data_IF_702954043999
#
_entry.id   IF_702954043999
#
_cell.length_a   1.000
_cell.length_b   1.000
_cell.length_c   1.000
_cell.angle_alpha   90.00
_cell.angle_beta   90.00
_cell.angle_gamma   90.00
#
_symmetry.space_group_name_H-M   'P 1'
#
loop_
_entity.id
_entity.type
_entity.pdbx_description
1 polymer ?
#
# COMPACT_ATOMS: atom_id res chain seq x y z
N UNK A 1 -4.71 -76.13 -4.36
CA UNK A 1 -5.00 -75.52 -3.67
C UNK A 1 -4.62 -73.73 -4.32
N UNK A 2 -5.41 -72.68 -3.56
CA UNK A 2 -5.03 -71.08 -4.41
C UNK A 2 -4.22 -70.89 -2.88
N UNK A 3 -3.80 -69.46 -2.83
CA UNK A 3 -4.54 -68.49 -2.95
C UNK A 3 -3.46 -67.31 -3.75
N UNK A 4 -3.92 -66.83 -4.64
CA UNK A 4 -3.35 -65.40 -5.39
C UNK A 4 -4.05 -64.38 -4.56
N UNK A 5 -3.15 -63.64 -4.28
CA UNK A 5 -3.99 -62.26 -4.10
C UNK A 5 -3.25 -60.54 -5.11
N UNK A 6 -4.36 -60.37 -5.53
CA UNK A 6 -4.06 -59.02 -6.59
C UNK A 6 -3.42 -58.08 -6.51
N UNK A 7 -3.04 -57.64 -7.25
CA UNK A 7 -2.55 -56.51 -7.26
C UNK A 7 -3.80 -55.69 -7.47
N UNK A 8 -3.94 -54.17 -7.03
CA UNK A 8 -4.69 -53.07 -7.35
C UNK A 8 -3.57 -52.15 -7.94
N UNK A 9 -4.29 -51.85 -9.03
CA UNK A 9 -3.66 -50.65 -9.36
C UNK A 9 -4.00 -49.32 -9.02
N UNK A 10 -2.53 -48.93 -9.14
CA UNK A 10 -2.83 -47.26 -8.59
C UNK A 10 -3.51 -46.10 -9.66
N UNK A 11 -4.68 -45.45 -8.94
CA UNK A 11 -5.49 -44.84 -9.46
C UNK A 11 -4.76 -43.59 -9.20
N UNK A 12 -5.08 -42.96 -10.44
CA UNK A 12 -5.04 -41.66 -10.84
C UNK A 12 -5.98 -40.40 -9.85
N UNK A 13 -5.13 -40.22 -8.77
CA UNK A 13 -5.73 -39.21 -7.96
C UNK A 13 -5.97 -38.06 -8.49
N UNK A 14 -7.43 -37.95 -8.91
CA UNK A 14 -7.92 -36.71 -8.82
C UNK A 14 -7.64 -35.47 -8.13
N UNK A 15 -7.04 -34.44 -8.97
CA UNK A 15 -6.89 -33.42 -8.22
C UNK A 15 -8.48 -32.57 -8.08
N UNK A 16 -8.82 -32.38 -6.90
CA UNK A 16 -10.20 -31.93 -6.15
C UNK A 16 -10.03 -30.47 -6.24
N UNK A 17 -10.53 -29.76 -7.03
CA UNK A 17 -10.93 -28.33 -6.90
C UNK A 17 -11.57 -28.10 -5.44
N UNK A 18 -10.38 -27.40 -4.74
CA UNK A 18 -11.23 -27.08 -3.44
C UNK A 18 -11.46 -25.28 -3.96
N UNK A 19 -12.59 -25.46 -3.92
CA UNK A 19 -13.53 -24.14 -4.25
C UNK A 19 -13.60 -23.71 -3.08
N UNK A 20 -12.44 -22.70 -1.96
CA UNK A 20 -13.04 -21.81 -1.34
C UNK A 20 -14.67 -21.16 -1.42
N UNK A 21 -15.48 -21.76 -1.09
CA UNK A 21 -16.51 -20.94 -1.38
C UNK A 21 -16.28 -19.08 -0.01
N UNK A 22 -16.06 -18.20 -0.07
CA UNK A 22 -16.32 -17.05 0.84
C UNK A 22 -17.39 -17.17 1.49
N UNK A 23 -17.42 -17.72 2.39
CA UNK A 23 -19.00 -17.35 3.57
C UNK A 23 -18.78 -16.22 3.83
N UNK A 24 -19.56 -15.49 3.38
CA UNK A 24 -20.08 -13.77 4.18
C UNK A 24 -20.66 -13.92 4.85
N UNK A 25 -19.88 -13.95 6.23
CA UNK A 25 -20.89 -13.90 7.44
C UNK A 25 -21.04 -12.66 7.89
N UNK A 26 -22.92 -12.30 7.31
CA UNK A 26 -23.28 -10.93 7.06
C UNK A 26 -24.09 -10.76 8.49
N UNK A 27 -23.74 -10.88 9.69
CA UNK A 27 -24.43 -11.21 11.07
C UNK A 27 -24.53 -10.18 12.17
N UNK A 28 -23.46 -9.56 12.03
CA UNK A 28 -23.38 -8.36 13.26
C UNK A 28 -23.66 -6.87 12.50
N UNK A 29 -24.70 -6.44 12.96
CA UNK A 29 -25.20 -5.33 12.46
C UNK A 29 -25.10 -3.88 13.53
N UNK A 30 -24.14 -3.71 13.08
CA UNK A 30 -23.80 -2.47 13.92
C UNK A 30 -24.09 -0.97 13.40
N UNK A 31 -24.81 -0.25 14.20
CA UNK A 31 -25.55 0.50 13.45
C UNK A 31 -24.26 1.81 13.34
N UNK A 32 -23.58 2.52 12.08
CA UNK A 32 -22.40 3.33 12.71
C UNK A 32 -23.29 4.50 13.06
N UNK A 33 -22.56 5.36 14.11
CA UNK A 33 -23.44 6.63 14.55
C UNK A 33 -22.39 7.59 14.19
N UNK A 34 -22.12 8.00 13.45
CA UNK A 34 -21.13 8.73 12.48
C UNK A 34 -21.75 9.73 11.46
N UNK A 35 -21.29 10.96 11.35
CA UNK A 35 -21.74 11.73 10.76
C UNK A 35 -21.07 11.59 9.15
N UNK A 36 -22.08 11.93 8.12
CA UNK A 36 -21.45 12.04 6.66
C UNK A 36 -20.21 12.86 6.76
N UNK A 37 -19.57 12.50 5.69
CA UNK A 37 -17.93 13.56 5.57
C UNK A 37 -18.78 15.26 4.69
N UNK A 38 -18.43 16.22 5.07
CA UNK A 38 -18.75 17.71 4.68
C UNK A 38 -17.38 17.91 3.89
N UNK A 39 -17.68 17.88 2.49
CA UNK A 39 -16.73 18.32 1.60
C UNK A 39 -16.29 19.21 1.15
N UNK A 40 -15.04 19.86 0.95
CA UNK A 40 -14.69 21.27 0.27
C UNK A 40 -15.25 21.63 -0.70
N UNK A 41 -15.20 23.03 -1.27
CA UNK A 41 -16.18 23.48 -2.18
C UNK A 41 -14.62 22.44 -3.50
N UNK A 42 -14.98 21.87 -4.80
CA UNK A 42 -14.69 21.29 -5.40
C UNK A 42 -14.00 22.30 -7.07
N UNK A 43 -12.60 21.82 -7.64
CA UNK A 43 -12.46 22.75 -8.32
C UNK A 43 -13.65 22.24 -9.72
N UNK A 44 -13.76 21.05 -10.14
CA UNK A 44 -14.61 20.35 -10.73
C UNK A 44 -15.88 20.38 -10.35
N UNK A 45 -17.45 20.56 -11.62
CA UNK A 45 -18.51 20.30 -10.91
C UNK A 45 -18.74 18.68 -10.90
N UNK A 46 -18.04 18.19 -11.62
CA UNK A 46 -17.94 16.74 -11.60
C UNK A 46 -17.60 15.75 -10.77
N UNK A 47 -16.45 16.62 -10.00
CA UNK A 47 -16.03 15.66 -8.53
C UNK A 47 -16.70 15.87 -7.58
N UNK A 48 -17.69 17.52 -7.67
CA UNK A 48 -18.36 17.37 -6.50
C UNK A 48 -20.11 16.41 -6.58
N UNK A 49 -20.34 16.30 -7.93
CA UNK A 49 -21.51 15.43 -8.42
C UNK A 49 -21.06 14.28 -7.77
N UNK A 50 -19.74 13.83 -8.02
CA UNK A 50 -19.31 12.17 -7.53
C UNK A 50 -19.03 12.07 -6.28
N UNK A 51 -18.73 13.10 -5.06
CA UNK A 51 -18.72 13.08 -4.02
C UNK A 51 -19.66 13.35 -3.45
N UNK A 52 -20.64 14.11 -3.64
CA UNK A 52 -22.42 13.88 -3.54
C UNK A 52 -23.06 12.16 -3.73
N UNK A 53 -22.45 11.40 -4.47
CA UNK A 53 -23.00 10.60 -5.20
C UNK A 53 -22.49 9.33 -4.13
N UNK A 54 -21.27 9.58 -3.42
CA UNK A 54 -20.30 8.84 -2.74
C UNK A 54 -21.37 8.81 -1.43
N UNK A 55 -21.61 10.26 -0.79
CA UNK A 55 -22.30 10.28 0.35
C UNK A 55 -24.07 9.66 0.28
N UNK A 56 -24.66 9.94 -0.78
CA UNK A 56 -25.92 9.67 -0.70
C UNK A 56 -26.32 8.39 -1.23
N UNK A 57 -25.37 7.76 -2.01
CA UNK A 57 -25.33 6.11 -2.46
C UNK A 57 -24.63 5.37 -2.00
N UNK A 58 -23.43 5.07 -1.51
CA UNK A 58 -22.73 4.89 -0.91
C UNK A 58 -23.01 4.78 0.88
N UNK A 59 -22.26 6.11 1.15
CA UNK A 59 -22.23 6.00 3.00
C UNK A 59 -23.22 5.98 3.26
N UNK A 60 -24.47 6.80 2.92
CA UNK A 60 -25.65 7.09 3.93
C UNK A 60 -26.24 6.05 4.11
N UNK A 61 -26.62 5.13 3.22
CA UNK A 61 -27.24 3.27 3.35
C UNK A 61 -26.26 2.84 4.72
N UNK A 62 -25.48 2.94 5.11
CA UNK A 62 -24.43 2.73 6.08
C UNK A 62 -24.59 2.85 7.34
N UNK A 63 -25.64 4.33 7.30
CA UNK A 63 -25.48 5.22 9.10
C UNK A 63 -27.03 4.24 8.83
N UNK A 64 -27.97 4.46 7.86
CA UNK A 64 -29.25 3.85 7.83
C UNK A 64 -30.09 2.75 9.04
N UNK A 65 -30.82 2.87 9.92
CA UNK A 65 -31.44 1.65 10.25
C UNK A 65 -31.90 0.96 9.32
N UNK A 66 -31.92 -0.65 10.12
CA UNK A 66 -32.78 -1.76 9.07
C UNK A 66 -33.80 -1.57 8.41
N UNK A 67 -34.70 -0.69 9.12
CA UNK A 67 -36.06 -0.17 8.68
C UNK A 67 -35.92 0.92 7.70
N UNK A 68 -35.07 2.03 8.10
CA UNK A 68 -35.07 3.04 7.08
C UNK A 68 -34.11 2.61 5.77
N UNK A 69 -33.43 1.88 5.96
CA UNK A 69 -32.89 0.93 4.85
C UNK A 69 -33.61 0.15 4.04
N UNK A 70 -34.36 -0.44 4.27
CA UNK A 70 -36.27 -1.10 3.92
C UNK A 70 -36.39 0.25 3.26
N UNK A 71 -36.79 1.07 3.89
CA UNK A 71 -37.95 1.70 3.02
C UNK A 71 -37.51 2.44 1.61
N UNK A 72 -36.18 2.98 1.97
CA UNK A 72 -35.37 3.21 1.13
C UNK A 72 -35.04 2.57 -0.69
N UNK A 73 -34.78 1.32 -0.13
CA UNK A 73 -34.46 0.11 -1.22
C UNK A 73 -35.88 -0.37 -2.01
N UNK A 74 -36.53 -0.19 -1.50
CA UNK A 74 -38.30 -0.66 -1.83
C UNK A 74 -38.57 -0.35 -2.99
N UNK A 75 -38.85 -0.19 -3.63
CA UNK A 75 -39.31 0.38 -5.49
C UNK A 75 -40.91 0.90 -4.89
N UNK A 76 -41.88 -0.01 -4.18
CA UNK A 76 -43.49 0.38 -3.72
C UNK A 76 -43.38 1.34 -2.90
N UNK A 77 -41.85 1.74 -2.22
CA UNK A 77 -42.13 2.82 -0.95
C UNK A 77 -41.50 3.98 -1.45
N UNK A 78 -41.33 4.30 -2.88
CA UNK A 78 -40.99 5.15 -4.43
C UNK A 78 -41.44 6.32 -3.69
N UNK A 79 -42.94 6.30 -4.38
CA UNK A 79 -43.61 7.20 -4.70
C UNK A 79 -44.45 7.54 -3.30
N UNK A 80 -44.25 7.02 -2.32
CA UNK A 80 -44.21 7.61 -0.64
C UNK A 80 -43.09 8.19 -0.08
N UNK A 81 -41.82 8.62 -0.54
CA UNK A 81 -40.70 9.14 0.01
C UNK A 81 -40.86 9.97 -1.03
N UNK A 82 -41.53 10.54 -2.20
CA UNK A 82 -41.70 11.76 -2.68
C UNK A 82 -42.55 12.71 -2.57
N UNK A 83 -43.83 11.63 -1.77
CA UNK A 83 -44.93 12.64 -1.52
C UNK A 83 -44.98 12.92 -0.37
N UNK A 84 -44.34 12.08 0.91
CA UNK A 84 -43.70 12.14 2.57
C UNK A 84 -42.06 12.26 2.85
N UNK A 85 -42.04 13.07 2.41
CA UNK A 85 -40.26 13.31 2.59
C UNK A 85 -39.89 13.10 4.22
N UNK A 86 -39.29 11.86 4.65
CA UNK A 86 -39.16 11.09 5.62
C UNK A 86 -37.42 11.85 6.16
N UNK A 87 -37.39 13.39 6.71
CA UNK A 87 -36.21 13.67 6.97
C UNK A 87 -35.15 12.88 8.18
N UNK A 88 -34.11 12.42 8.15
CA UNK A 88 -33.35 12.07 9.06
C UNK A 88 -32.00 12.91 9.39
N UNK A 89 -31.41 12.98 10.68
CA UNK A 89 -30.33 13.54 11.43
C UNK A 89 -29.45 12.25 11.16
N UNK A 90 -28.41 13.03 10.83
CA UNK A 90 -26.89 12.25 11.00
C UNK A 90 -26.36 13.65 11.57
N UNK A 91 -25.17 13.09 12.67
CA UNK A 91 -24.72 14.35 13.48
C UNK A 91 -25.44 15.71 13.36
N UNK A 92 -24.86 16.33 12.69
CA UNK A 92 -25.61 18.19 12.28
C UNK A 92 -25.98 18.39 11.13
N UNK A 93 -26.33 17.11 9.95
CA UNK A 93 -26.93 17.28 8.79
C UNK A 93 -28.27 16.77 8.98
N UNK A 94 -29.62 17.30 8.79
CA UNK A 94 -30.97 16.61 8.66
C UNK A 94 -30.84 16.64 7.19
N UNK A 95 -31.38 15.28 6.56
CA UNK A 95 -31.45 14.93 5.00
C UNK A 95 -32.76 14.02 4.82
N UNK A 96 -33.59 14.64 3.50
CA UNK A 96 -34.63 14.11 3.35
C UNK A 96 -33.89 12.60 2.84
N UNK A 97 -34.74 11.62 3.09
CA UNK A 97 -34.95 9.88 2.38
C UNK A 97 -35.25 9.73 1.59
N UNK A 98 -34.48 9.92 0.41
CA UNK A 98 -34.58 9.46 -1.31
C UNK A 98 -34.87 7.53 -1.37
N UNK A 99 -35.33 7.33 -2.51
CA UNK A 99 -35.03 6.10 -2.73
C UNK A 99 -34.22 5.70 -3.49
N UNK A 100 -33.21 4.46 -3.21
CA UNK A 100 -32.13 4.57 -3.88
C UNK A 100 -32.54 2.77 -4.90
N UNK A 101 -32.04 2.82 -5.66
CA UNK A 101 -32.36 1.82 -6.43
C UNK A 101 -30.84 1.16 -6.81
N UNK A 102 -31.17 -0.56 -5.82
CA UNK A 102 -30.12 -1.46 -5.48
C UNK A 102 -29.46 -2.06 -6.91
N UNK A 103 -30.02 -1.72 -7.86
CA UNK A 103 -29.93 -2.25 -9.61
C UNK A 103 -28.67 -1.62 -10.47
N UNK A 104 -28.93 0.09 -9.73
CA UNK A 104 -28.23 0.96 -10.33
C UNK A 104 -27.23 2.03 -9.31
N UNK A 105 -26.78 1.09 -8.39
CA UNK A 105 -25.20 1.92 -7.56
C UNK A 105 -23.91 1.97 -7.62
N UNK A 106 -23.57 2.80 -7.67
CA UNK A 106 -22.00 2.84 -8.32
C UNK A 106 -21.02 1.89 -7.30
N UNK A 107 -20.41 1.18 -8.08
CA UNK A 107 -19.51 0.39 -7.85
C UNK A 107 -18.27 1.32 -6.89
N UNK A 108 -17.86 0.94 -5.71
CA UNK A 108 -17.32 1.50 -4.96
C UNK A 108 -15.62 1.88 -5.17
N UNK A 109 -15.21 0.70 -6.64
CA UNK A 109 -14.34 0.89 -7.11
C UNK A 109 -14.09 1.91 -8.00
N UNK A 110 -15.10 1.92 -8.89
CA UNK A 110 -15.16 2.89 -9.59
C UNK A 110 -14.79 4.23 -9.66
N UNK A 111 -16.02 4.51 -7.86
CA UNK A 111 -15.95 6.09 -7.35
C UNK A 111 -14.84 6.23 -6.84
N UNK A 112 -13.99 5.44 -6.31
CA UNK A 112 -12.62 5.66 -5.70
C UNK A 112 -11.46 6.50 -6.54
N UNK A 113 -11.62 5.25 -7.75
CA UNK A 113 -10.75 5.89 -8.97
C UNK A 113 -10.97 6.98 -9.68
N UNK A 114 -12.40 7.32 -10.02
CA UNK A 114 -12.66 8.43 -10.46
C UNK A 114 -12.71 9.75 -9.62
N UNK A 115 -13.03 9.51 -8.49
CA UNK A 115 -12.56 10.68 -7.33
C UNK A 115 -10.96 10.86 -7.50
N UNK A 116 -10.28 10.01 -7.27
CA UNK A 116 -8.85 10.37 -7.43
C UNK A 116 -8.61 10.83 -8.74
N UNK A 117 -8.64 10.56 -10.06
CA UNK A 117 -8.47 10.82 -10.99
C UNK A 117 -9.04 12.53 -11.22
N UNK A 118 -10.13 12.59 -11.09
CA UNK A 118 -10.80 14.14 -10.92
C UNK A 118 -9.84 14.88 -10.16
N UNK A 119 -9.70 14.32 -9.01
CA UNK A 119 -8.88 15.64 -8.07
C UNK A 119 -7.05 15.54 -8.59
N UNK A 120 -6.77 14.83 -9.30
CA UNK A 120 -5.59 14.93 -9.98
C UNK A 120 -6.04 15.70 -10.94
N UNK A 121 -6.96 15.82 -12.20
CA UNK A 121 -7.20 16.77 -13.30
C UNK A 121 -7.15 18.00 -12.38
N UNK A 122 -8.01 18.27 -11.66
CA UNK A 122 -8.25 19.36 -10.80
C UNK A 122 -7.11 20.26 -10.37
N UNK A 123 -6.09 18.94 -9.64
CA UNK A 123 -4.98 19.74 -8.55
C UNK A 123 -4.87 20.75 -7.80
N UNK A 124 -6.83 21.12 -7.27
CA UNK A 124 -6.75 21.62 -5.98
C UNK A 124 -6.09 21.20 -4.64
N UNK A 125 -5.75 22.24 -3.86
CA UNK A 125 -5.30 21.53 -2.43
C UNK A 125 -7.02 20.56 -1.86
N UNK A 126 -7.79 21.35 -1.93
CA UNK A 126 -9.11 21.07 -1.44
C UNK A 126 -9.28 19.65 -1.90
N UNK A 127 -9.83 19.56 -3.59
CA UNK A 127 -9.81 18.10 -4.10
C UNK A 127 -8.68 17.06 -3.65
N UNK A 128 -7.92 17.58 -3.21
CA UNK A 128 -6.86 16.08 -2.89
C UNK A 128 -7.38 15.99 -0.99
N UNK A 129 -7.79 17.43 -0.24
CA UNK A 129 -8.08 17.26 0.90
C UNK A 129 -9.50 16.70 1.24
N UNK A 130 -10.25 16.75 0.26
CA UNK A 130 -11.56 16.04 -0.20
C UNK A 130 -11.46 14.28 -0.11
N UNK A 131 -10.22 13.79 -1.17
CA UNK A 131 -9.90 12.26 -0.76
C UNK A 131 -9.55 11.87 0.71
N UNK A 132 -8.82 12.94 1.87
CA UNK A 132 -8.85 12.19 3.11
C UNK A 132 -10.50 12.23 3.50
N UNK A 133 -10.81 13.25 3.05
CA UNK A 133 -12.50 13.18 4.11
C UNK A 133 -13.37 11.98 2.92
N UNK A 134 -12.99 11.49 2.28
CA UNK A 134 -13.31 10.45 1.39
C UNK A 134 -13.16 9.06 2.25
N UNK A 135 -11.70 9.17 2.76
CA UNK A 135 -11.28 7.82 3.61
C UNK A 135 -12.28 7.79 4.96
N UNK A 136 -11.98 9.01 5.78
CA UNK A 136 -13.05 9.56 6.50
C UNK A 136 -14.42 8.80 6.85
N UNK A 137 -14.91 9.27 5.35
CA UNK A 137 -16.67 8.63 5.12
C UNK A 137 -16.53 7.03 5.28
N UNK A 138 -15.88 6.85 4.95
CA UNK A 138 -15.33 4.89 4.37
C UNK A 138 -15.58 4.38 6.24
N UNK A 139 -14.25 4.73 6.41
CA UNK A 139 -14.27 4.10 8.28
C UNK A 139 -15.69 4.54 9.10
N UNK A 140 -15.79 6.35 8.81
CA UNK A 140 -17.04 6.29 9.55
C UNK A 140 -18.53 5.41 9.20
N UNK A 141 -18.32 5.16 8.17
CA UNK A 141 -19.24 4.45 7.62
C UNK A 141 -19.35 2.62 7.77
N UNK A 142 -18.28 2.47 8.62
CA UNK A 142 -17.95 0.78 8.63
C UNK A 142 -17.63 0.01 7.62
N UNK A 143 -17.18 1.02 6.63
CA UNK A 143 -16.73 0.33 5.45
C UNK A 143 -15.03 0.07 5.44
N UNK A 144 -14.87 -0.69 5.87
CA UNK A 144 -12.88 -1.43 5.57
C UNK A 144 -12.58 -1.30 4.17
N UNK A 145 -12.23 -0.20 3.67
CA UNK A 145 -11.45 -0.38 2.48
C UNK A 145 -10.02 -1.75 2.49
N UNK A 146 -10.39 -2.47 1.14
CA UNK A 146 -9.18 -3.06 1.61
C UNK A 146 -7.63 -2.60 1.29
N UNK A 147 -6.90 -3.46 0.88
CA UNK A 147 -5.79 -2.96 1.71
C UNK A 147 -5.12 -2.40 0.25
N UNK A 148 -5.67 -2.68 -1.15
CA UNK A 148 -5.18 -2.45 -2.43
C UNK A 148 -5.43 -1.22 -2.80
N UNK A 149 -6.78 -0.79 -1.81
CA UNK A 149 -7.52 0.77 -2.30
C UNK A 149 -6.58 1.90 -1.46
N UNK A 150 -6.16 1.60 0.11
CA UNK A 150 -5.72 1.91 0.85
C UNK A 150 -4.35 2.14 -0.24
N UNK A 151 -3.59 1.37 -0.82
CA UNK A 151 -2.08 1.34 -0.88
C UNK A 151 -2.52 2.28 -2.04
N UNK A 152 -3.50 2.32 -3.16
CA UNK A 152 -3.75 3.19 -4.53
C UNK A 152 -3.90 4.44 -4.24
N UNK A 153 -4.38 4.84 -3.53
CA UNK A 153 -4.66 6.53 -2.71
C UNK A 153 -3.52 7.03 -1.80
N UNK A 154 -2.85 5.74 -1.15
CA UNK A 154 -1.79 6.33 -0.99
C UNK A 154 -0.46 6.76 -1.74
N UNK A 155 -0.17 5.84 -3.25
CA UNK A 155 0.26 6.12 -3.83
C UNK A 155 -0.38 7.17 -5.00
N UNK A 156 -1.39 7.81 -5.06
CA UNK A 156 -1.68 8.64 -6.16
C UNK A 156 -1.33 10.00 -5.38
N UNK A 157 -1.21 10.41 -4.04
CA UNK A 157 -1.39 11.25 -3.23
C UNK A 157 0.12 11.53 -3.42
N UNK A 158 1.11 10.40 -2.72
CA UNK A 158 2.56 10.99 -3.53
C UNK A 158 2.98 11.44 -4.63
N UNK A 159 2.35 10.54 -5.80
CA UNK A 159 2.53 11.12 -6.84
C UNK A 159 2.22 12.67 -7.24
N UNK A 160 1.48 12.92 -6.77
CA UNK A 160 1.02 14.74 -6.44
C UNK A 160 1.99 15.35 -5.85
N UNK A 161 2.49 15.44 -4.75
CA UNK A 161 3.01 16.23 -3.71
C UNK A 161 2.09 16.47 -3.23
N UNK A 162 1.30 15.52 -1.80
CA UNK A 162 0.57 15.25 -1.22
C UNK A 162 0.89 14.49 0.01
N UNK A 163 2.54 14.29 0.34
CA UNK A 163 2.50 13.66 1.18
C UNK A 163 1.96 14.20 2.50
N UNK A 164 2.15 15.06 2.68
CA UNK A 164 1.84 15.81 3.91
C UNK A 164 0.10 15.39 4.59
N UNK A 165 -0.70 15.27 3.25
CA UNK A 165 -2.23 14.42 3.49
C UNK A 165 -2.22 13.00 4.07
N UNK A 166 -1.47 12.50 3.60
CA UNK A 166 -0.80 10.96 4.45
C UNK A 166 -0.46 10.75 4.98
N UNK A 167 0.40 11.50 5.70
CA UNK A 167 0.98 12.06 7.34
C UNK A 167 -0.61 12.15 7.87
N UNK A 168 -1.75 13.33 7.37
CA UNK A 168 -2.39 13.62 8.26
C UNK A 168 -3.26 12.43 8.69
N UNK A 169 -3.42 11.76 7.68
CA UNK A 169 -4.48 10.76 7.74
C UNK A 169 -3.99 9.52 8.28
N UNK A 170 -2.73 9.12 8.27
CA UNK A 170 -1.90 8.41 9.05
C UNK A 170 -2.12 8.71 10.94
N UNK A 171 -1.98 9.79 11.27
CA UNK A 171 -1.68 10.22 12.48
C UNK A 171 -3.39 10.35 13.49
N UNK A 172 -4.44 10.04 12.04
CA UNK A 172 -6.01 9.75 12.76
C UNK A 172 -5.95 8.60 12.04
N UNK A 173 -5.81 7.42 12.30
CA UNK A 173 -5.90 6.09 12.00
C UNK A 173 -7.50 5.63 12.15
N UNK A 174 -8.03 5.99 13.01
CA UNK A 174 -9.22 5.82 14.17
C UNK A 174 -10.15 6.41 13.06
N UNK A 175 -10.21 7.17 12.49
CA UNK A 175 -10.89 8.95 11.38
C UNK A 175 -10.37 8.07 10.13
N UNK A 176 -9.87 7.55 9.68
CA UNK A 176 -9.71 7.43 8.52
C UNK A 176 -10.02 6.01 8.06
N UNK A 177 -9.13 5.12 8.99
CA UNK A 177 -9.44 3.85 8.99
C UNK A 177 -7.61 3.51 8.07
N UNK A 178 -6.67 4.26 8.07
CA UNK A 178 -5.92 4.26 7.09
C UNK A 178 -4.66 3.39 8.16
N UNK A 179 -4.27 2.88 8.26
CA UNK A 179 -2.89 1.77 9.44
C UNK A 179 -1.88 0.76 8.60
N UNK A 180 -1.30 1.13 9.19
CA UNK A 180 0.37 0.52 9.08
C UNK A 180 0.35 -1.20 9.15
N UNK A 181 -0.23 -2.36 9.36
CA UNK A 181 -0.68 -3.23 9.98
C UNK A 181 -0.51 -4.19 8.51
N UNK A 182 -0.34 -3.76 7.37
CA UNK A 182 -0.75 -4.27 6.43
C UNK A 182 0.65 -3.95 5.49
N UNK A 183 1.34 -4.94 4.71
CA UNK A 183 2.80 -4.58 4.30
C UNK A 183 2.15 -3.92 2.84
N UNK A 184 1.32 -3.79 1.89
CA UNK A 184 0.97 -3.31 1.06
C UNK A 184 1.01 -1.65 1.01
N UNK A 185 -0.42 -1.07 2.06
CA UNK A 185 -0.17 0.40 2.42
C UNK A 185 0.91 0.75 2.90
N UNK A 186 1.85 0.03 3.77
CA UNK A 186 3.16 0.56 4.26
C UNK A 186 4.35 0.67 3.30
N UNK A 187 4.34 -0.04 1.96
CA UNK A 187 5.13 -0.12 0.95
C UNK A 187 5.08 0.73 0.45
N UNK A 188 3.84 1.33 0.09
CA UNK A 188 3.65 2.54 -1.02
C UNK A 188 3.73 3.71 -0.38
N UNK A 189 3.76 3.67 0.85
CA UNK A 189 4.17 5.27 2.12
C UNK A 189 5.80 5.23 2.01
N UNK A 190 6.44 3.81 2.10
CA UNK A 190 7.70 3.65 2.45
C UNK A 190 8.55 4.27 0.84
N UNK A 191 8.13 3.53 -0.32
CA UNK A 191 8.28 4.05 -1.73
C UNK A 191 7.95 5.66 -2.03
N UNK A 192 7.11 6.21 -1.69
CA UNK A 192 6.53 7.68 -1.54
C UNK A 192 7.56 8.33 -1.41
N UNK A 193 7.86 8.27 -0.21
CA UNK A 193 9.46 8.91 0.58
C UNK A 193 10.74 8.77 0.48
N UNK A 194 11.17 7.97 -0.60
CA UNK A 194 12.11 7.34 -1.15
C UNK A 194 12.36 8.00 -2.61
N UNK A 195 11.26 7.87 -3.18
CA UNK A 195 10.74 7.99 -4.58
C UNK A 195 11.44 9.34 -4.68
N UNK A 196 10.58 10.24 -3.74
CA UNK A 196 10.77 11.69 -3.89
C UNK A 196 11.96 12.18 -4.00
N UNK A 197 12.87 12.54 -3.21
CA UNK A 197 14.41 12.81 -3.15
C UNK A 197 15.21 12.10 -4.39
N UNK A 198 14.96 10.85 -4.64
CA UNK A 198 15.48 9.89 -5.46
C UNK A 198 14.96 10.76 -7.17
N UNK A 199 14.22 11.06 -7.35
CA UNK A 199 13.44 11.65 -8.83
C UNK A 199 14.46 13.32 -8.81
N UNK A 200 13.89 13.90 -7.48
CA UNK A 200 14.77 15.24 -7.72
C UNK A 200 16.43 14.98 -7.25
N UNK A 201 16.85 14.35 -7.80
CA UNK A 201 18.71 13.92 -7.79
C UNK A 201 19.51 13.83 -6.51
N UNK A 202 18.41 13.74 -5.20
CA UNK A 202 19.20 13.87 -3.93
C UNK A 202 19.05 15.18 -3.41
N UNK A 203 18.89 16.11 -3.96
CA UNK A 203 18.86 17.89 -3.87
C UNK A 203 18.23 17.45 -1.86
N UNK A 204 18.97 18.56 -1.34
CA UNK A 204 19.26 19.11 -0.05
C UNK A 204 17.80 18.96 0.77
N UNK A 205 16.80 19.76 0.48
CA UNK A 205 15.16 20.12 0.48
C UNK A 205 14.90 18.86 0.76
N UNK A 206 14.53 18.48 -0.10
CA UNK A 206 14.07 17.20 -0.90
C UNK A 206 14.55 15.87 0.06
N UNK A 207 15.40 15.68 0.11
CA UNK A 207 16.22 14.72 1.12
C UNK A 207 15.89 15.03 2.37
N UNK A 208 15.98 16.45 3.01
CA UNK A 208 15.82 16.47 4.38
C UNK A 208 13.95 16.55 4.69
N UNK A 209 13.20 16.88 3.96
CA UNK A 209 12.01 16.31 4.42
C UNK A 209 11.03 15.19 3.96
N UNK A 210 11.76 14.40 3.31
CA UNK A 210 11.76 13.05 3.18
C UNK A 210 12.17 12.35 4.70
N UNK A 211 13.37 12.61 5.06
CA UNK A 211 14.02 12.15 6.22
C UNK A 211 13.07 12.30 7.44
N UNK A 212 13.03 13.49 7.37
CA UNK A 212 11.74 13.99 8.53
C UNK A 212 10.61 13.35 8.48
N UNK A 213 9.39 13.14 7.20
CA UNK A 213 8.58 12.44 7.18
C UNK A 213 8.97 10.82 7.53
N UNK A 214 9.74 10.15 6.99
CA UNK A 214 10.59 8.72 7.48
C UNK A 214 10.42 8.27 9.26
N UNK A 215 11.70 9.28 9.85
CA UNK A 215 10.84 9.52 11.13
C UNK A 215 9.81 9.44 11.39
N UNK A 216 9.03 10.35 11.23
CA UNK A 216 7.57 10.27 11.79
C UNK A 216 6.62 9.13 11.69
N UNK A 217 6.84 8.48 10.30
CA UNK A 217 6.25 7.52 9.72
C UNK A 217 6.70 6.31 11.12
N UNK A 218 8.50 6.36 11.07
CA UNK A 218 8.76 5.39 11.69
C UNK A 218 8.53 5.36 13.52
N UNK A 219 8.01 6.47 13.77
CA UNK A 219 7.54 6.86 15.02
C UNK A 219 6.21 6.47 15.08
N UNK A 220 4.83 6.42 14.10
CA UNK A 220 4.06 5.94 13.80
C UNK A 220 3.50 4.82 14.12
N UNK A 221 4.94 4.09 13.18
CA UNK A 221 4.81 2.70 13.98
C UNK A 221 4.94 1.63 15.13
N UNK A 222 5.54 2.56 16.10
CA UNK A 222 5.36 2.44 17.63
C UNK A 222 3.99 2.56 18.11
N UNK A 223 3.51 3.20 17.41
CA UNK A 223 1.36 3.35 17.88
C UNK A 223 0.90 1.72 17.69
N UNK A 224 0.49 1.28 18.69
CA UNK A 224 -1.05 -0.02 18.42
C UNK A 224 -1.55 0.40 17.52
N UNK A 225 -2.02 1.51 17.13
CA UNK A 225 -3.07 1.84 16.09
C UNK A 225 -3.07 1.50 14.75
N UNK A 226 -1.75 1.22 14.39
CA UNK A 226 -0.73 1.13 13.50
C UNK A 226 0.01 -0.03 13.24
N UNK A 227 0.76 -0.92 14.39
CA UNK A 227 0.96 -2.08 14.16
C UNK A 227 1.00 -3.28 14.72
N UNK A 228 -0.67 -2.83 15.62
CA UNK A 228 -1.14 -3.87 16.56
C UNK A 228 -0.25 -3.82 18.13
N UNK A 229 -0.86 -4.10 19.01
CA UNK A 229 -0.51 -4.32 20.70
C UNK A 229 0.66 -5.27 20.26
N UNK A 230 2.02 -4.85 21.02
CA UNK A 230 3.33 -5.57 21.17
C UNK A 230 2.91 -6.83 21.38
N UNK A 231 3.06 -7.95 20.73
CA UNK A 231 3.13 -9.34 20.90
C UNK A 231 3.54 -9.95 22.81
N UNK A 232 2.14 -10.33 23.41
CA UNK A 232 2.11 -11.03 24.76
C UNK A 232 3.06 -12.19 24.44
N UNK A 233 4.30 -12.36 24.22
CA UNK A 233 4.92 -13.90 24.11
C UNK A 233 6.17 -13.55 22.61
N UNK A 234 6.56 -14.41 22.33
CA UNK A 234 7.57 -15.35 21.52
C UNK A 234 6.99 -14.71 20.12
N UNK A 235 5.90 -14.50 20.07
CA UNK A 235 5.29 -14.77 18.24
C UNK A 235 5.66 -13.28 18.19
N UNK A 236 6.58 -12.94 17.08
CA UNK A 236 6.33 -11.71 16.22
C UNK A 236 5.33 -11.32 15.60
N UNK A 237 4.03 -11.07 15.74
CA UNK A 237 2.85 -10.70 15.41
C UNK A 237 3.56 -10.42 13.39
N UNK A 238 2.37 -11.49 12.93
CA UNK A 238 2.57 -11.72 11.50
C UNK A 238 2.44 -10.21 10.48
N UNK A 239 1.87 -8.81 11.60
CA UNK A 239 1.83 -7.54 10.90
C UNK A 239 2.67 -7.04 12.00
N UNK A 240 3.40 -7.01 12.47
CA UNK A 240 4.86 -6.05 12.61
C UNK A 240 5.98 -6.16 11.75
N UNK A 241 6.43 -4.93 11.07
CA UNK A 241 7.11 -4.66 10.17
C UNK A 241 7.84 -3.46 10.94
N UNK A 242 8.16 -3.35 12.14
CA UNK A 242 9.24 -2.63 12.57
C UNK A 242 10.76 -3.15 12.32
N UNK A 243 10.71 -4.40 12.44
CA UNK A 243 11.83 -4.64 12.55
C UNK A 243 12.70 -5.46 10.87
N UNK A 244 11.47 -5.14 9.84
CA UNK A 244 11.67 -5.29 8.44
C UNK A 244 12.68 -4.53 8.03
N UNK A 245 14.07 -5.31 6.99
CA UNK A 245 14.86 -4.32 6.50
C UNK A 245 14.73 -3.24 5.94
N UNK A 246 13.71 -3.11 4.75
CA UNK A 246 13.31 -2.14 4.01
C UNK A 246 12.65 -1.16 4.43
N UNK A 247 11.58 -1.00 5.89
CA UNK A 247 11.47 -0.13 7.33
C UNK A 247 12.46 0.43 7.49
N UNK A 248 13.63 0.32 7.43
CA UNK A 248 14.30 0.77 8.60
C UNK A 248 15.72 1.18 6.98
N UNK A 249 15.64 0.83 6.02
CA UNK A 249 16.78 0.77 5.40
C UNK A 249 16.20 2.20 4.25
N UNK A 250 14.77 2.57 4.60
CA UNK A 250 14.60 4.10 3.84
C UNK A 250 15.30 5.18 4.65
N UNK A 251 15.05 5.49 5.70
CA UNK A 251 15.54 6.27 6.54
C UNK A 251 17.26 6.13 6.77
N UNK A 252 17.49 4.57 6.49
CA UNK A 252 19.05 4.88 6.19
C UNK A 252 19.62 5.55 5.38
N UNK A 253 19.41 5.29 4.16
CA UNK A 253 19.82 5.49 3.11
C UNK A 253 19.57 6.74 2.45
N UNK A 254 18.42 7.97 3.06
CA UNK A 254 18.06 9.24 3.44
C UNK A 254 19.17 9.89 4.51
N UNK A 255 19.41 9.53 5.37
CA UNK A 255 20.58 9.81 6.09
C UNK A 255 22.07 10.02 5.82
N UNK A 256 22.26 8.60 4.95
CA UNK A 256 23.27 8.53 4.67
C UNK A 256 23.32 9.05 2.95
N UNK A 257 22.29 9.85 2.20
CA UNK A 257 22.60 10.38 1.34
C UNK A 257 22.83 11.83 1.96
N UNK A 258 22.20 12.66 2.81
CA UNK A 258 22.47 14.06 3.56
C UNK A 258 23.89 14.14 4.27
N UNK A 259 24.61 13.02 4.43
CA UNK A 259 25.50 12.85 5.23
C UNK A 259 26.38 12.98 4.18
N UNK A 260 26.42 12.34 3.13
CA UNK A 260 27.82 12.11 1.45
C UNK A 260 27.35 13.42 0.95
N UNK A 261 26.47 14.08 0.83
CA UNK A 261 26.44 14.80 -0.24
C UNK A 261 25.99 16.74 0.56
N UNK A 262 25.51 16.65 1.76
CA UNK A 262 25.10 17.40 1.91
C UNK A 262 25.28 18.01 3.65
N UNK A 263 26.42 17.27 4.08
CA UNK A 263 26.83 17.91 5.61
C UNK A 263 25.92 16.82 6.60
N UNK A 264 25.48 15.93 6.35
CA UNK A 264 24.30 15.84 7.41
C UNK A 264 24.84 14.44 8.38
N UNK A 265 24.23 14.19 9.61
CA UNK A 265 24.42 14.16 10.40
C UNK A 265 25.15 12.06 10.71
N UNK A 266 26.64 12.25 10.73
CA UNK A 266 27.53 10.92 10.38
C UNK A 266 27.30 9.90 11.44
N UNK A 267 26.90 10.25 12.46
CA UNK A 267 26.42 9.74 14.01
C UNK A 267 25.18 8.78 13.82
N UNK A 268 24.19 9.69 13.22
CA UNK A 268 23.00 9.56 12.63
C UNK A 268 22.61 8.41 11.74
N UNK A 269 23.68 8.10 10.76
CA UNK A 269 24.16 7.48 9.96
C UNK A 269 24.39 5.94 10.27
N UNK A 270 25.34 5.91 11.37
CA UNK A 270 25.86 4.92 12.11
C UNK A 270 24.90 4.39 12.71
N UNK A 271 24.03 5.29 13.94
CA UNK A 271 22.89 4.45 14.45
C UNK A 271 21.90 3.80 13.12
N UNK A 272 21.64 4.56 12.36
CA UNK A 272 20.41 3.61 11.68
C UNK A 272 20.86 2.38 10.56
N UNK A 273 22.34 2.51 9.87
CA UNK A 273 23.13 1.38 9.46
C UNK A 273 23.29 0.46 10.40
N UNK A 274 23.67 0.78 11.93
CA UNK A 274 23.31 -0.70 12.60
C UNK A 274 22.62 -1.59 12.98
N UNK A 275 21.40 -0.76 13.26
CA UNK A 275 20.52 -1.21 13.20
C UNK A 275 19.74 -1.51 12.36
N UNK A 276 20.08 -1.43 11.16
CA UNK A 276 19.60 -1.87 9.34
C UNK A 276 20.41 -3.41 9.46
N UNK A 277 21.95 -3.61 9.40
CA UNK A 277 22.57 -4.59 9.88
C UNK A 277 21.94 -5.74 10.60
N UNK A 278 21.75 -5.05 12.10
CA UNK A 278 21.11 -6.18 13.07
C UNK A 278 19.62 -6.43 12.75
N UNK A 279 19.31 -5.96 11.98
CA UNK A 279 17.42 -6.31 11.69
C UNK A 279 17.60 -7.08 10.08
N UNK A 280 18.90 -6.97 9.52
CA UNK A 280 18.85 -8.26 8.53
C UNK A 280 18.91 -9.53 9.11
N UNK A 281 20.21 -9.34 10.37
CA UNK A 281 20.83 -10.61 11.13
C UNK A 281 19.52 -11.56 11.72
N UNK A 282 18.23 -10.45 12.41
CA UNK A 282 17.85 -11.12 12.99
C UNK A 282 16.23 -11.81 12.55
N UNK A 283 15.41 -10.53 11.48
CA UNK A 283 14.47 -11.06 10.49
C UNK A 283 14.58 -12.09 9.88
N UNK A 284 14.42 -13.60 9.64
CA UNK A 284 14.26 -15.05 8.76
C UNK A 284 14.87 -14.84 7.73
N UNK A 285 16.54 -15.14 7.94
CA UNK A 285 17.41 -14.57 7.19
C UNK A 285 17.30 -13.93 6.25
N UNK A 286 17.58 -12.52 5.82
CA UNK A 286 17.24 -11.62 4.83
C UNK A 286 17.95 -12.00 3.50
N UNK A 287 18.79 -13.17 3.73
CA UNK A 287 19.77 -13.56 2.85
C UNK A 287 18.68 -14.99 1.91
N UNK A 288 17.63 -15.52 2.84
CA UNK A 288 16.63 -16.40 2.40
C UNK A 288 15.62 -15.23 1.48
N UNK A 289 15.28 -14.37 1.90
CA UNK A 289 15.09 -13.32 1.36
C UNK A 289 15.22 -12.26 -0.49
N UNK A 290 16.63 -12.47 -0.16
CA UNK A 290 17.34 -11.85 -1.45
C UNK A 290 17.37 -13.66 -2.11
N UNK A 291 17.33 -14.82 -1.52
CA UNK A 291 17.24 -15.82 -2.50
C UNK A 291 15.89 -16.17 -3.10
N UNK A 292 15.34 -16.28 -2.10
CA UNK A 292 13.89 -16.22 -3.01
C UNK A 292 13.52 -15.18 -4.02
N UNK A 293 13.87 -14.36 -3.84
CA UNK A 293 13.88 -13.00 -4.82
C UNK A 293 14.57 -13.33 -5.87
N UNK A 294 15.99 -13.74 -6.15
CA UNK A 294 16.74 -14.01 -7.16
C UNK A 294 16.15 -15.58 -8.00
N UNK A 295 15.42 -16.55 -7.44
CA UNK A 295 14.21 -17.66 -7.73
C UNK A 295 13.14 -16.70 -8.70
N UNK A 296 12.30 -15.53 -7.71
CA UNK A 296 11.40 -14.58 -8.48
C UNK A 296 12.08 -14.17 -9.67
N UNK A 297 13.03 -13.42 -9.98
CA UNK A 297 13.70 -12.86 -10.87
C UNK A 297 14.49 -13.72 -12.09
N UNK A 298 14.29 -14.79 -11.67
CA UNK A 298 14.80 -16.06 -12.74
C UNK A 298 13.69 -16.12 -13.79
N UNK A 299 12.14 -16.13 -13.36
CA UNK A 299 11.14 -16.11 -14.10
C UNK A 299 11.21 -15.48 -15.84
N UNK A 300 11.27 -15.97 -16.79
CA UNK A 300 10.41 -15.72 -18.12
C UNK A 300 9.47 -15.84 -18.63
N UNK A 301 8.94 -15.21 -20.26
CA UNK A 301 7.47 -15.02 -20.36
C UNK A 301 6.69 -16.47 -20.47
N UNK A 302 7.76 -17.78 -20.65
CA UNK A 302 6.89 -19.29 -20.98
C UNK A 302 7.08 -19.57 -19.59
N UNK A 303 7.26 -18.93 -18.65
CA UNK A 303 6.51 -19.67 -17.04
C UNK A 303 5.20 -19.30 -17.06
N UNK A 304 4.70 -18.22 -17.77
CA UNK A 304 3.04 -18.23 -17.82
C UNK A 304 2.55 -18.18 -19.25
N UNK A 305 1.44 -18.99 -18.48
CA UNK A 305 0.02 -19.75 -19.65
C UNK A 305 -0.97 -18.14 -19.77
N UNK A 306 -0.78 -17.18 -18.79
CA UNK A 306 -1.73 -16.17 -19.11
C UNK A 306 -1.06 -14.86 -18.77
N UNK A 307 -1.60 -13.81 -19.91
CA UNK A 307 -1.10 -12.48 -19.52
C UNK A 307 -1.01 -11.74 -18.39
N UNK A 308 -2.30 -11.93 -17.02
CA UNK A 308 -2.69 -11.59 -15.93
C UNK A 308 -1.84 -12.60 -14.95
N UNK A 309 -1.41 -13.29 -14.95
CA UNK A 309 -0.28 -13.94 -14.34
C UNK A 309 0.76 -13.48 -14.52
N UNK A 310 1.15 -13.39 -15.77
CA UNK A 310 2.60 -12.43 -16.01
C UNK A 310 2.88 -11.44 -15.56
N UNK A 311 1.84 -10.34 -15.42
CA UNK A 311 1.70 -9.05 -15.13
C UNK A 311 1.35 -9.41 -13.30
N UNK A 312 0.68 -10.30 -13.15
CA UNK A 312 0.55 -10.06 -11.85
C UNK A 312 2.46 -10.85 -10.99
N UNK A 313 3.07 -11.80 -11.57
CA UNK A 313 4.30 -12.01 -11.15
C UNK A 313 5.13 -10.94 -11.36
N UNK A 314 5.16 -10.10 -12.64
CA UNK A 314 5.88 -8.91 -12.34
C UNK A 314 5.70 -7.89 -11.50
N UNK A 315 4.21 -7.54 -11.39
CA UNK A 315 4.09 -6.68 -10.50
C UNK A 315 4.66 -6.98 -9.15
N UNK A 316 4.53 -7.88 -8.95
CA UNK A 316 5.29 -8.62 -7.49
C UNK A 316 6.33 -8.96 -7.43
N UNK A 317 7.22 -9.24 -8.65
CA UNK A 317 8.95 -8.64 -8.17
C UNK A 317 9.32 -7.57 -8.54
N UNK A 318 8.68 -6.90 -8.86
CA UNK A 318 8.53 -5.20 -9.58
C UNK A 318 8.58 -4.89 -7.63
N UNK A 319 7.77 -4.75 -7.00
CA UNK A 319 7.87 -4.58 -5.55
C UNK A 319 8.91 -5.20 -4.59
N UNK A 320 9.59 -6.30 -5.25
CA UNK A 320 10.38 -7.11 -4.49
C UNK A 320 11.37 -6.57 -4.68
N UNK A 321 11.68 -6.20 -6.26
CA UNK A 321 13.00 -5.38 -6.27
C UNK A 321 12.94 -3.97 -5.71
N UNK A 322 12.15 -3.07 -5.63
CA UNK A 322 12.26 -2.07 -5.40
C UNK A 322 12.56 -2.07 -3.65
N UNK A 323 11.90 -2.88 -3.02
CA UNK A 323 12.74 -2.97 -1.51
C UNK A 323 13.92 -3.21 -1.32
N UNK A 324 14.48 -4.58 -2.56
CA UNK A 324 16.21 -4.74 -2.46
C UNK A 324 16.69 -3.59 -2.82
N UNK A 325 16.28 -2.44 -3.76
CA UNK A 325 17.02 -1.45 -3.93
C UNK A 325 17.17 -0.57 -2.76
N UNK A 326 15.77 -0.51 -1.65
CA UNK A 326 15.95 0.47 -0.49
C UNK A 326 17.41 0.30 0.29
N UNK A 327 17.54 -1.16 0.48
CA UNK A 327 18.71 -1.72 1.22
C UNK A 327 19.80 -1.74 1.10
N UNK A 328 20.17 -2.01 -0.69
CA UNK A 328 21.30 -2.06 -1.76
C UNK A 328 21.89 -0.69 -1.43
N UNK A 329 20.84 0.73 -1.68
CA UNK A 329 21.58 1.85 -1.15
C UNK A 329 21.55 2.32 0.02
N UNK A 330 21.15 2.10 0.74
CA UNK A 330 21.20 2.11 2.34
C UNK A 330 22.60 1.89 2.94
N UNK A 331 23.12 0.30 2.46
CA UNK A 331 24.20 0.06 2.64
C UNK A 331 25.23 0.48 2.23
N UNK A 332 25.13 1.09 0.72
CA UNK A 332 26.38 1.03 -0.22
C UNK A 332 26.65 2.33 0.56
N UNK A 333 25.60 3.59 0.68
CA UNK A 333 25.84 5.43 0.71
C UNK A 333 26.48 4.82 2.34
N UNK A 334 25.45 4.27 3.22
CA UNK A 334 26.64 4.53 4.67
C UNK A 334 27.73 3.56 4.80
N UNK A 335 28.04 2.80 3.27
CA UNK A 335 29.68 2.24 3.43
C UNK A 335 30.76 3.58 2.86
N UNK A 336 29.97 4.17 2.25
CA UNK A 336 31.02 5.08 1.69
C UNK A 336 31.25 6.40 2.75
N UNK A 337 30.23 6.55 3.81
CA UNK A 337 30.12 7.91 4.47
C UNK A 337 31.18 7.30 5.99
N UNK A 338 30.75 5.95 6.16
CA UNK A 338 31.50 5.28 7.30
C UNK A 338 32.60 4.38 7.30
N UNK A 339 33.20 4.24 5.91
CA UNK A 339 34.30 3.31 5.67
C UNK A 339 34.35 2.00 7.01
N UNK A 340 35.22 1.67 7.47
CA UNK A 340 35.24 0.63 8.29
C UNK A 340 34.55 1.11 9.86
N UNK A 341 34.10 1.89 9.98
CA UNK A 341 33.59 2.41 10.99
C UNK A 341 32.13 2.35 11.04
N UNK A 342 31.84 1.67 10.17
CA UNK A 342 30.07 1.09 10.02
C UNK A 342 29.93 -0.32 11.17
N UNK A 343 29.16 0.41 12.37
CA UNK A 343 28.70 -1.47 13.03
C UNK A 343 28.67 -2.52 11.98
N UNK A 344 29.46 -3.92 12.44
CA UNK A 344 29.49 -5.16 11.64
C UNK A 344 29.92 -5.12 10.40
N UNK A 345 30.81 -4.59 9.75
CA UNK A 345 31.51 -4.07 8.46
C UNK A 345 31.26 -5.44 7.87
N UNK A 346 31.76 -6.39 7.84
CA UNK A 346 31.87 -7.32 7.63
C UNK A 346 30.16 -7.84 7.03
N UNK A 347 29.54 -7.97 7.79
CA UNK A 347 27.99 -8.33 7.14
C UNK A 347 27.63 -7.45 6.52
N UNK A 348 28.03 -5.90 6.89
CA UNK A 348 27.15 -5.00 5.84
C UNK A 348 27.91 -4.99 4.90
N UNK A 349 29.62 -5.11 4.35
CA UNK A 349 29.59 -5.95 3.11
C UNK A 349 29.30 -7.05 2.22
N UNK A 350 28.94 -8.18 3.15
CA UNK A 350 28.57 -8.88 2.48
C UNK A 350 27.04 -8.80 1.96
N UNK A 351 26.39 -8.02 2.75
CA UNK A 351 24.99 -7.87 2.35
C UNK A 351 24.50 -6.76 0.91
N UNK A 352 25.64 -6.08 1.65
CA UNK A 352 25.41 -4.90 0.34
C UNK A 352 25.77 -6.16 -0.88
N UNK A 353 26.97 -6.64 -0.89
CA UNK A 353 27.38 -7.15 -2.39
C UNK A 353 26.34 -8.35 -2.87
N UNK A 354 25.64 -8.69 -1.64
CA UNK A 354 24.73 -9.92 -2.32
C UNK A 354 23.22 -8.41 -3.23
N UNK A 355 22.92 -7.92 -1.97
CA UNK A 355 21.84 -7.44 -2.45
C UNK A 355 21.71 -6.30 -4.19
N UNK A 356 22.93 -5.74 -4.52
CA UNK A 356 23.35 -5.21 -5.05
C UNK A 356 23.46 -6.25 -6.46
N UNK A 357 24.10 -7.37 -6.38
CA UNK A 357 23.86 -7.95 -7.53
C UNK A 357 22.85 -8.68 -7.89
N UNK A 358 21.48 -8.77 -6.49
CA UNK A 358 20.22 -9.16 -7.09
C UNK A 358 19.50 -7.83 -7.39
N UNK A 359 19.80 -6.61 -7.27
CA UNK A 359 19.29 -5.74 -7.85
C UNK A 359 19.62 -5.76 -9.34
N UNK A 360 20.79 -6.05 -9.36
CA UNK A 360 21.31 -6.25 -11.46
C UNK A 360 20.38 -7.35 -12.05
N UNK A 361 20.09 -8.12 -11.53
CA UNK A 361 19.13 -9.60 -11.60
C UNK A 361 17.57 -9.39 -11.61
N UNK A 362 16.88 -7.91 -11.22
CA UNK A 362 16.29 -8.36 -10.44
C UNK A 362 15.79 -6.96 -12.16
N UNK A 363 16.64 -6.16 -12.60
CA UNK A 363 16.61 -4.88 -13.57
C UNK A 363 16.53 -5.66 -14.66
N UNK A 364 17.25 -6.74 -15.02
CA UNK A 364 17.05 -7.52 -16.25
C UNK A 364 15.86 -8.30 -15.89
N UNK A 365 15.55 -8.50 -15.12
CA UNK A 365 13.70 -9.50 -15.24
C UNK A 365 13.17 -8.40 -15.78
N UNK A 366 13.30 -7.24 -14.75
CA UNK A 366 11.99 -6.06 -15.35
C UNK A 366 12.12 -5.58 -16.78
N UNK A 367 13.20 -5.59 -17.71
CA UNK A 367 13.11 -5.59 -19.02
C UNK A 367 12.86 -6.64 -19.62
N UNK A 368 13.13 -7.81 -19.05
CA UNK A 368 12.89 -9.20 -20.04
C UNK A 368 11.54 -9.15 -20.04
N UNK A 369 10.41 -9.06 -18.71
CA UNK A 369 8.92 -9.31 -18.20
C UNK A 369 8.35 -8.14 -18.98
N UNK A 370 9.00 -6.49 -19.26
CA UNK A 370 8.39 -5.61 -19.64
C UNK A 370 7.16 -5.99 -20.72
N UNK A 371 7.55 -6.59 -21.60
CA UNK A 371 6.74 -7.42 -22.96
C UNK A 371 6.46 -9.03 -22.80
N UNK A 372 5.06 -8.78 -23.26
CA UNK A 372 4.43 -10.50 -23.77
C UNK A 372 4.23 -10.29 -25.19
N UNK A 373 4.63 -11.33 -25.92
CA UNK A 373 4.39 -11.76 -26.64
C UNK A 373 5.02 -10.35 -28.28
N UNK A 374 5.90 -9.49 -28.04
CA UNK A 374 6.10 -8.12 -28.61
C UNK A 374 5.10 -6.76 -28.43
N UNK A 375 4.34 -7.61 -27.09
CA UNK A 375 3.37 -6.42 -26.58
C UNK A 375 3.63 -5.63 -25.10
N UNK A 376 4.04 -4.46 -24.88
CA UNK A 376 4.28 -3.53 -23.88
C UNK A 376 2.80 -4.70 -22.70
N UNK A 377 3.28 -4.60 -21.60
CA UNK A 377 2.14 -5.28 -20.51
C UNK A 377 2.87 -4.17 -19.15
N UNK A 378 4.11 -3.84 -18.65
CA UNK A 378 4.17 -3.31 -17.62
C UNK A 378 5.17 -2.07 -17.55
N UNK A 379 4.55 -0.93 -18.97
CA UNK A 379 4.94 0.35 -19.52
C UNK A 379 5.57 1.24 -18.42
N UNK A 380 4.70 2.08 -17.49
CA UNK A 380 5.13 2.87 -16.56
C UNK A 380 6.03 2.36 -15.15
N UNK A 381 5.17 1.19 -15.05
CA UNK A 381 5.60 0.76 -13.61
C UNK A 381 7.16 -0.27 -13.71
N UNK A 382 7.20 -0.57 -14.77
CA UNK A 382 9.08 -0.92 -15.32
C UNK A 382 10.13 0.09 -15.48
N UNK A 383 9.37 0.65 -16.24
CA UNK A 383 10.56 2.09 -16.35
C UNK A 383 10.20 2.89 -15.05
N UNK A 384 9.40 3.30 -14.43
CA UNK A 384 10.17 3.55 -12.92
C UNK A 384 10.74 2.86 -12.10
N UNK A 385 10.78 1.61 -12.43
CA UNK A 385 11.50 0.59 -11.45
C UNK A 385 12.66 0.67 -11.96
N UNK A 386 13.30 0.64 -13.12
CA UNK A 386 14.53 1.01 -13.20
C UNK A 386 14.80 2.10 -13.47
N UNK A 387 14.39 3.61 -13.48
CA UNK A 387 14.77 4.45 -13.25
C UNK A 387 15.23 4.40 -11.92
N UNK A 388 14.41 4.12 -10.85
CA UNK A 388 14.93 3.84 -9.29
C UNK A 388 15.87 3.44 -8.69
N UNK A 389 16.20 2.00 -9.33
CA UNK A 389 17.52 1.67 -9.61
C UNK A 389 18.40 2.71 -10.04
N UNK A 390 18.40 3.26 -11.19
CA UNK A 390 19.74 4.01 -11.72
C UNK A 390 19.99 4.91 -10.96
N UNK A 391 18.80 5.85 -10.16
CA UNK A 391 19.08 6.86 -9.40
C UNK A 391 19.44 6.74 -7.73
N UNK A 392 19.14 5.15 -7.67
CA UNK A 392 20.16 4.46 -6.34
C UNK A 392 21.55 4.43 -6.35
N UNK A 393 21.61 3.72 -7.71
CA UNK A 393 22.90 3.67 -8.28
C UNK A 393 24.00 4.95 -8.44
N UNK A 394 23.06 6.21 -8.84
CA UNK A 394 24.09 7.13 -8.49
C UNK A 394 24.48 7.83 -7.52
N UNK A 395 23.55 7.63 -6.53
CA UNK A 395 23.76 8.03 -4.85
C UNK A 395 25.16 7.31 -4.62
N UNK A 396 24.83 5.84 -4.82
CA UNK A 396 25.96 4.91 -4.72
C UNK A 396 26.98 5.07 -5.09
#
# INVERSE_FOLDING_TARGET
MPLAHDAPSQGRAHAQEVCIAVEVDDTSTHIYTGALPVYLESSKPELATLLATLNSKILLPRHLTKEQQKLVYKQDQKAKLEAEPIEITLGDVTLPLEHIDRNHLPTRQKTIADILKLSEEGASREDWENVVRMLEGFENAGIRLDTAKQAMVIRKLFQNGQEHLVLKALQRPKATGLRMRDWRPLFQILRGVFDQPALADWEQVETENALRLAKQIVELLEDEEHCGAYPIGEEVSKHDFRGRPGVIAVPTALAAALALRHEGDVEEVKKLAGRLVVAMKQHDPYNAFIDDAAVKFAATESDFNKTWLHVRHATSAINTLQEIIWVSSALRTSLKVLGDNIPHAEEARQFESKATKTVDEGCEMVKRLKTRNGKVVLGSMADHALTMADKARALA
#
